data_IF_367493905724
#
_entry.id   IF_367493905724
#
_cell.length_a   1.000
_cell.length_b   1.000
_cell.length_c   1.000
_cell.angle_alpha   90.00
_cell.angle_beta   90.00
_cell.angle_gamma   90.00
#
_symmetry.space_group_name_H-M   'P 1'
#
loop_
_entity.id
_entity.type
_entity.pdbx_description
1 polymer ?
#
# COMPACT_ATOMS: atom_id res chain seq x y z
N UNK A 1 -3.25 12.02 46.54
CA UNK A 1 -1.95 11.44 45.65
C UNK A 1 -3.51 11.20 44.52
N UNK A 2 -2.66 12.08 43.41
CA UNK A 2 -3.59 12.18 42.05
C UNK A 2 -3.12 10.60 41.50
N UNK A 3 -4.39 9.84 41.23
CA UNK A 3 -4.23 8.80 40.13
C UNK A 3 -3.32 9.35 38.84
N UNK A 4 -2.19 9.12 38.85
CA UNK A 4 -1.43 9.25 37.00
C UNK A 4 -2.09 8.15 36.25
N UNK A 5 -3.10 9.24 35.80
CA UNK A 5 -4.09 8.63 34.31
C UNK A 5 -2.65 8.21 32.86
N UNK A 6 -2.44 7.25 33.10
CA UNK A 6 -1.30 6.72 32.06
C UNK A 6 -2.18 6.94 30.64
N UNK A 7 -2.54 7.84 29.88
CA UNK A 7 -2.98 7.81 28.63
C UNK A 7 -2.65 6.51 27.96
N UNK A 8 -3.33 5.31 27.65
CA UNK A 8 -3.45 4.50 26.92
C UNK A 8 -3.74 4.98 25.58
N UNK A 9 -2.46 5.05 24.85
CA UNK A 9 -3.09 5.19 23.60
C UNK A 9 -3.16 3.83 22.70
N UNK A 10 -4.63 3.65 22.52
CA UNK A 10 -4.58 2.66 21.30
C UNK A 10 -4.00 2.88 20.51
N UNK A 11 -3.43 1.55 20.00
CA UNK A 11 -2.42 1.40 19.05
C UNK A 11 -3.16 0.17 18.08
N UNK A 12 -3.43 0.41 16.92
CA UNK A 12 -4.10 -0.42 16.56
C UNK A 12 -4.00 -0.72 15.29
N UNK A 13 -3.69 -1.88 14.08
CA UNK A 13 -3.02 -2.52 13.08
C UNK A 13 -4.37 -2.93 11.80
N UNK A 14 -4.02 -1.94 10.47
CA UNK A 14 -4.95 -2.63 9.47
C UNK A 14 -3.75 -3.36 8.47
N UNK A 15 -4.10 -4.41 8.18
CA UNK A 15 -3.42 -4.79 7.15
C UNK A 15 -4.31 -5.35 5.85
N UNK A 16 -4.13 -5.85 4.95
CA UNK A 16 -4.83 -6.01 3.51
C UNK A 16 -4.04 -6.49 2.30
N UNK A 17 -5.05 -7.40 1.56
CA UNK A 17 -4.44 -7.47 0.35
C UNK A 17 -5.46 -7.20 -0.81
N UNK A 18 -4.76 -7.43 -1.87
CA UNK A 18 -5.42 -6.38 -3.24
C UNK A 18 -5.18 -7.03 -4.81
N UNK A 19 -5.53 -7.47 -5.36
CA UNK A 19 -5.61 -7.95 -6.76
C UNK A 19 -6.60 -6.61 -7.51
N UNK A 20 -5.58 -5.96 -8.58
CA UNK A 20 -5.97 -4.98 -9.06
C UNK A 20 -6.04 -5.93 -11.25
N UNK A 21 -6.71 -5.46 -11.46
CA UNK A 21 -6.92 -5.67 -13.25
C UNK A 21 -6.96 -4.41 -13.99
N UNK A 22 -5.74 -3.76 -14.79
CA UNK A 22 -5.57 -2.60 -14.93
C UNK A 22 -5.84 -3.08 -16.63
N UNK A 23 -6.14 -2.30 -17.44
CA UNK A 23 -6.93 -1.85 -19.03
C UNK A 23 -6.41 -0.47 -19.37
N UNK A 24 -5.32 -0.36 -20.03
CA UNK A 24 -5.04 0.96 -20.00
C UNK A 24 -3.92 0.81 -21.49
N UNK A 25 -4.10 0.39 -22.87
CA UNK A 25 -3.38 0.08 -23.52
C UNK A 25 -2.98 -1.63 -23.72
N UNK A 26 -3.28 -2.01 -22.64
CA UNK A 26 -2.80 -3.66 -22.74
C UNK A 26 -3.29 -4.18 -21.64
N UNK A 27 -3.10 -5.89 -20.87
CA UNK A 27 -3.72 -5.87 -19.37
C UNK A 27 -2.78 -6.09 -18.37
N UNK A 28 -3.01 -5.60 -17.20
CA UNK A 28 -1.96 -5.91 -16.54
C UNK A 28 -2.53 -6.64 -14.74
N UNK A 29 -2.03 -7.72 -14.24
CA UNK A 29 -2.86 -8.03 -13.31
C UNK A 29 -1.51 -7.38 -12.02
N UNK A 30 -1.67 -6.48 -10.79
CA UNK A 30 -0.96 -6.19 -9.98
C UNK A 30 -1.67 -7.12 -8.48
N UNK A 31 -0.53 -7.62 -7.79
CA UNK A 31 -1.10 -8.34 -6.20
C UNK A 31 -0.28 -7.06 -5.45
N UNK A 32 -0.99 -6.52 -4.51
CA UNK A 32 -0.68 -5.89 -3.54
C UNK A 32 -0.81 -6.23 -2.26
N UNK A 33 -0.24 -5.67 -0.97
CA UNK A 33 -0.40 -5.92 0.16
C UNK A 33 0.29 -5.02 1.16
N UNK A 34 -0.41 -4.39 2.07
CA UNK A 34 -0.44 -3.48 2.73
C UNK A 34 -0.53 -3.03 4.43
N UNK A 35 0.46 -2.86 5.24
CA UNK A 35 0.09 -2.22 6.45
C UNK A 35 -0.13 -1.25 7.17
N UNK A 36 -1.03 -1.00 7.90
CA UNK A 36 -0.95 0.37 8.36
C UNK A 36 -1.04 0.22 9.88
N UNK A 37 -0.36 1.37 10.53
CA UNK A 37 -0.20 1.29 12.04
C UNK A 37 -1.02 2.59 12.00
N UNK A 38 -1.86 2.96 13.29
CA UNK A 38 -2.90 4.25 13.41
C UNK A 38 -2.10 4.35 15.19
N UNK A 39 -1.75 5.23 15.26
CA UNK A 39 -1.75 5.57 16.56
C UNK A 39 -1.93 6.98 17.36
N UNK A 40 -2.55 7.26 18.40
CA UNK A 40 -3.53 8.44 18.54
C UNK A 40 -3.75 9.53 16.90
N UNK A 41 -3.07 10.34 16.67
CA UNK A 41 -3.40 11.25 15.25
C UNK A 41 -2.53 10.84 14.15
N UNK A 42 -1.11 9.93 14.33
CA UNK A 42 -0.62 9.65 13.41
C UNK A 42 -1.32 7.95 12.53
N UNK A 43 -0.91 8.09 11.38
CA UNK A 43 -1.27 6.70 10.78
C UNK A 43 0.05 6.62 10.03
N UNK A 44 1.17 5.28 10.16
CA UNK A 44 2.04 5.13 9.53
C UNK A 44 1.51 4.05 8.49
N UNK A 45 1.94 3.68 6.82
CA UNK A 45 1.74 2.92 6.04
C UNK A 45 2.88 1.95 5.29
N UNK A 46 3.39 1.11 5.51
CA UNK A 46 3.85 0.19 4.30
C UNK A 46 3.10 -0.34 2.86
N UNK A 47 3.16 -0.33 1.99
CA UNK A 47 2.77 -1.20 0.76
C UNK A 47 3.73 -1.67 -0.08
N UNK A 48 3.13 -2.41 -0.25
CA UNK A 48 3.65 -3.24 -1.35
C UNK A 48 3.17 -3.66 -2.59
N UNK A 49 3.55 -3.44 -3.97
CA UNK A 49 2.85 -3.84 -5.07
C UNK A 49 3.57 -4.68 -6.14
N UNK A 50 3.22 -5.94 -6.84
CA UNK A 50 4.19 -6.82 -7.46
C UNK A 50 3.13 -6.97 -8.53
N UNK A 51 3.54 -6.64 -9.94
CA UNK A 51 2.85 -7.25 -11.02
C UNK A 51 3.29 -8.18 -11.46
N UNK A 52 1.95 -9.53 -11.66
CA UNK A 52 1.86 -10.81 -11.50
C UNK A 52 1.93 -11.24 -12.97
N UNK A 53 1.50 -10.76 -14.40
CA UNK A 53 1.19 -10.63 -15.57
C UNK A 53 0.94 -8.98 -15.76
N UNK A 54 1.80 -9.12 -17.14
CA UNK A 54 1.62 -7.66 -17.71
C UNK A 54 1.80 -7.52 -19.28
N UNK A 55 0.87 -7.24 -20.25
CA UNK A 55 0.46 -7.45 -21.47
C UNK A 55 0.39 -6.20 -21.97
N UNK A 56 1.66 -5.26 -22.39
CA UNK A 56 1.20 -4.37 -22.94
C UNK A 56 1.45 -4.00 -24.53
N UNK A 57 0.04 -3.81 -24.99
CA UNK A 57 0.42 -2.73 -27.05
C UNK A 57 0.65 -2.40 -26.48
N UNK A 58 1.84 -1.46 -27.54
CA UNK A 58 1.65 -2.05 -28.95
C UNK A 58 3.25 -1.76 -29.58
N UNK A 59 3.48 -2.84 -30.76
CA UNK A 59 5.22 -2.39 -31.41
C UNK A 59 5.64 -3.65 -30.66
N UNK A 60 6.19 -4.75 -31.36
CA UNK A 60 6.92 -5.78 -31.03
C UNK A 60 8.97 -5.49 -30.57
N UNK A 61 8.88 -4.07 -30.62
CA UNK A 61 10.40 -3.72 -29.89
C UNK A 61 10.68 -2.92 -28.98
N UNK A 62 9.31 -2.77 -27.93
CA UNK A 62 10.08 -2.33 -26.78
C UNK A 62 8.57 -2.83 -25.37
N UNK A 63 9.44 -3.98 -24.70
CA UNK A 63 8.43 -4.64 -23.69
C UNK A 63 8.61 -3.64 -22.55
N UNK A 64 7.72 -2.68 -22.04
CA UNK A 64 7.96 -1.91 -20.91
C UNK A 64 6.90 -2.60 -19.56
N UNK A 65 8.06 -3.49 -19.23
CA UNK A 65 7.46 -4.23 -17.37
C UNK A 65 7.42 -3.02 -16.42
N UNK A 66 6.18 -3.19 -16.07
CA UNK A 66 6.09 -2.19 -14.31
C UNK A 66 7.07 -3.32 -13.51
N UNK A 67 8.20 -2.74 -12.62
CA UNK A 67 8.30 -3.31 -11.52
C UNK A 67 7.94 -3.71 -10.78
N UNK A 68 8.39 -4.15 -9.44
CA UNK A 68 8.21 -4.33 -8.09
C UNK A 68 8.16 -2.55 -7.51
N UNK A 69 7.21 -2.18 -6.58
CA UNK A 69 6.89 -1.07 -6.16
C UNK A 69 6.76 -0.99 -4.19
N UNK A 70 7.27 -0.63 -3.69
CA UNK A 70 7.11 -0.30 -1.97
C UNK A 70 6.83 1.27 -1.92
N UNK A 71 5.56 1.79 -1.21
CA UNK A 71 5.23 3.01 -0.97
C UNK A 71 4.89 3.02 0.75
N UNK A 72 5.94 4.06 1.54
CA UNK A 72 5.43 3.99 2.98
C UNK A 72 4.81 5.48 2.88
N UNK A 73 3.58 5.69 3.68
CA UNK A 73 3.05 6.95 3.92
C UNK A 73 3.12 6.85 5.66
N UNK A 74 3.33 8.39 5.66
CA UNK A 74 3.15 8.97 7.47
C UNK A 74 2.39 10.17 7.08
N UNK A 75 0.36 9.87 7.60
CA UNK A 75 -0.44 11.22 7.66
C UNK A 75 -0.57 11.32 9.31
N UNK A 76 -0.77 12.90 9.58
CA UNK A 76 -1.41 13.31 10.58
C UNK A 76 -2.61 13.93 10.81
N UNK A 77 -3.41 13.73 11.79
CA UNK A 77 -4.61 14.19 11.32
C UNK A 77 -4.94 15.27 12.36
N UNK A 78 -4.74 16.78 11.91
CA UNK A 78 -5.16 17.94 13.16
C UNK A 78 -6.47 18.13 13.63
#
# INVERSE_FOLDING_TARGET
MIPDTKTTRTVSFGAWTHVAILRTGGSATLASAGLDVYVGRFTWGVNFQRPVSQTYNSDDQAEIKGGDRWTTSLTFNF
#
